data_IF_304585977535
#
_entry.id   IF_304585977535
#
_cell.length_a   1.000
_cell.length_b   1.000
_cell.length_c   1.000
_cell.angle_alpha   90.00
_cell.angle_beta   90.00
_cell.angle_gamma   90.00
#
_symmetry.space_group_name_H-M   'P 1'
#
loop_
_entity.id
_entity.type
_entity.pdbx_description
1 polymer ?
#
# COMPACT_ATOMS: atom_id res chain seq x y z
N UNK A 1 -25.62 0.64 17.69
CA UNK A 1 -25.15 0.84 16.34
C UNK A 1 -23.94 0.94 16.36
N UNK A 2 -22.63 0.63 16.34
CA UNK A 2 -21.46 0.92 16.02
C UNK A 2 -21.11 1.59 14.62
N UNK A 3 -21.05 2.98 14.82
CA UNK A 3 -20.03 3.69 13.84
C UNK A 3 -18.77 3.91 13.60
N UNK A 4 -18.88 3.00 11.80
CA UNK A 4 -17.36 3.06 11.47
C UNK A 4 -16.67 3.99 11.66
N UNK A 5 -15.62 4.14 12.44
CA UNK A 5 -14.85 5.86 12.75
C UNK A 5 -14.14 6.05 11.39
N UNK A 6 -14.35 7.13 10.70
CA UNK A 6 -13.36 7.90 9.49
C UNK A 6 -11.82 7.06 10.04
N UNK A 7 -11.21 6.84 9.22
CA UNK A 7 -9.53 6.61 9.39
C UNK A 7 -8.76 8.20 8.46
N UNK A 8 -7.69 8.68 9.23
CA UNK A 8 -6.79 9.57 8.70
C UNK A 8 -6.79 9.36 7.25
N UNK A 9 -6.51 8.27 6.65
CA UNK A 9 -6.36 8.25 5.25
C UNK A 9 -8.21 8.79 4.19
N UNK A 10 -9.23 8.09 4.98
CA UNK A 10 -10.41 8.75 4.58
C UNK A 10 -10.70 10.31 4.56
N UNK A 11 -10.00 10.80 5.60
CA UNK A 11 -10.30 12.51 5.99
C UNK A 11 -9.13 13.40 5.03
N UNK A 12 -8.38 12.24 4.63
CA UNK A 12 -6.98 13.14 3.35
C UNK A 12 -8.32 13.15 1.98
N UNK A 13 -8.15 11.57 1.65
CA UNK A 13 -9.41 11.63 0.21
C UNK A 13 -10.40 12.27 0.44
N UNK A 14 -11.09 12.28 1.57
CA UNK A 14 -12.35 13.49 1.96
C UNK A 14 -11.64 15.08 0.95
N UNK A 15 -10.92 15.70 2.17
CA UNK A 15 -10.44 16.85 1.54
C UNK A 15 -9.75 17.19 0.51
N UNK A 16 -9.16 16.25 0.10
CA UNK A 16 -8.71 16.05 -1.64
C UNK A 16 -9.99 16.18 -2.76
N UNK A 17 -11.02 15.50 -2.18
CA UNK A 17 -12.45 15.44 -3.37
C UNK A 17 -11.96 14.36 -4.07
N UNK A 18 -11.50 13.56 -3.36
CA UNK A 18 -11.28 11.99 -4.15
C UNK A 18 -12.67 11.49 -3.64
N UNK A 19 -13.18 10.86 -4.43
CA UNK A 19 -13.91 9.75 -4.41
C UNK A 19 -13.04 8.43 -3.95
N UNK A 20 -14.17 7.75 -2.55
CA UNK A 20 -13.67 6.17 -2.60
C UNK A 20 -14.78 5.24 -1.98
N UNK A 21 -14.41 4.03 -1.78
CA UNK A 21 -15.03 3.32 -1.39
C UNK A 21 -14.90 2.32 -0.23
N UNK A 22 -15.20 2.69 1.03
CA UNK A 22 -14.33 1.92 2.07
C UNK A 22 -14.88 0.39 2.37
N UNK A 23 -14.33 -0.24 2.68
CA UNK A 23 -14.22 -1.74 2.61
C UNK A 23 -13.36 -2.07 4.49
N UNK A 24 -14.14 -3.04 4.63
CA UNK A 24 -14.01 -3.24 6.48
C UNK A 24 -14.25 -4.77 6.45
N UNK A 25 -13.40 -5.51 7.23
CA UNK A 25 -13.11 -6.92 7.19
C UNK A 25 -12.60 -7.31 9.15
N UNK A 26 -13.18 -8.62 9.11
CA UNK A 26 -12.93 -8.66 10.35
C UNK A 26 -11.47 -9.67 10.56
N UNK A 27 -10.49 -9.41 11.86
CA UNK A 27 -8.88 -9.47 11.61
C UNK A 27 -9.12 -10.70 12.97
N UNK A 28 -10.25 -11.17 13.45
CA UNK A 28 -10.26 -11.54 14.66
C UNK A 28 -9.50 -12.92 14.47
N UNK A 29 -9.18 -13.57 13.53
CA UNK A 29 -8.68 -14.76 12.86
C UNK A 29 -6.86 -14.74 12.63
N UNK A 30 -6.23 -14.05 12.95
CA UNK A 30 -4.82 -13.11 13.08
C UNK A 30 -4.93 -12.93 10.56
N UNK A 31 -5.73 -13.43 10.47
CA UNK A 31 -5.72 -13.55 8.79
C UNK A 31 -5.57 -12.34 8.31
N UNK A 32 -4.40 -11.27 8.16
CA UNK A 32 -4.53 -9.77 7.65
C UNK A 32 -3.48 -9.69 6.28
N UNK A 33 -3.10 -10.62 5.96
CA UNK A 33 -2.56 -10.40 4.46
C UNK A 33 -3.04 -10.14 3.81
N UNK A 34 -2.71 -9.53 2.78
CA UNK A 34 -3.55 -8.97 1.52
C UNK A 34 -4.72 -10.01 0.68
N UNK A 35 -4.00 -11.02 0.13
CA UNK A 35 -4.68 -12.15 0.07
C UNK A 35 -6.07 -12.50 0.70
N UNK A 36 -5.58 -12.73 1.70
CA UNK A 36 -6.22 -13.30 2.97
C UNK A 36 -7.90 -12.19 3.12
N UNK A 37 -7.45 -10.55 3.16
CA UNK A 37 -8.43 -9.62 2.97
C UNK A 37 -8.91 -10.05 2.23
N UNK A 38 -8.76 -9.66 0.38
CA UNK A 38 -9.33 -9.74 -0.62
C UNK A 38 -10.08 -10.88 -0.89
N UNK A 39 -10.13 -12.37 -0.39
CA UNK A 39 -10.81 -13.58 -0.42
C UNK A 39 -12.07 -13.37 0.86
N UNK A 40 -11.97 -12.63 1.82
CA UNK A 40 -12.99 -11.95 2.87
C UNK A 40 -13.79 -11.16 2.58
N UNK A 41 -13.22 -10.07 1.24
CA UNK A 41 -14.47 -9.21 0.89
C UNK A 41 -14.46 -9.74 -0.73
N UNK A 42 -14.13 -10.91 -0.87
CA UNK A 42 -15.02 -11.58 -2.07
C UNK A 42 -14.23 -10.65 -3.44
N UNK A 43 -13.21 -10.12 -3.06
CA UNK A 43 -12.31 -8.83 -3.97
C UNK A 43 -11.65 -9.70 -5.21
N UNK A 44 -11.63 -9.13 -6.71
CA UNK A 44 -10.35 -9.50 -7.11
C UNK A 44 -9.30 -9.51 -6.91
N UNK A 45 -7.94 -9.78 -6.49
CA UNK A 45 -6.92 -9.77 -5.57
C UNK A 45 -6.01 -9.11 -6.61
N UNK A 46 -5.91 -9.02 -8.49
CA UNK A 46 -5.21 -8.24 -9.13
C UNK A 46 -5.42 -6.74 -8.95
N UNK A 47 -6.66 -6.27 -7.86
CA UNK A 47 -6.81 -4.65 -7.55
C UNK A 47 -6.50 -4.53 -6.31
N UNK A 48 -5.92 -5.67 -5.43
CA UNK A 48 -5.79 -5.15 -4.05
C UNK A 48 -4.36 -5.09 -4.09
N UNK A 49 -3.76 -3.81 -3.24
CA UNK A 49 -1.99 -3.72 -3.46
C UNK A 49 -1.98 -3.52 -2.08
N UNK A 50 -0.34 -4.10 -1.85
CA UNK A 50 0.18 -3.49 -0.69
C UNK A 50 0.97 -2.89 -0.48
N UNK A 51 1.70 -2.14 1.05
CA UNK A 51 2.10 -1.41 0.43
C UNK A 51 3.45 -1.06 1.41
N UNK A 52 4.85 -1.24 0.86
CA UNK A 52 6.01 -1.74 1.17
C UNK A 52 6.78 -0.96 1.36
N UNK A 53 7.36 -0.33 2.55
CA UNK A 53 8.55 0.46 2.67
C UNK A 53 10.13 -0.26 2.89
N UNK A 54 11.10 0.01 2.23
CA UNK A 54 12.24 -0.32 2.47
C UNK A 54 13.23 1.21 2.54
N UNK A 55 14.61 0.87 3.23
CA UNK A 55 15.58 1.65 2.97
C UNK A 55 16.60 1.35 1.93
N UNK A 56 16.90 2.62 1.33
CA UNK A 56 18.26 2.78 0.40
C UNK A 56 18.88 2.52 0.83
N UNK A 57 20.23 2.19 0.06
CA UNK A 57 21.98 1.83 0.30
C UNK A 57 22.17 3.57 0.77
N UNK A 58 21.91 4.59 0.42
CA UNK A 58 22.10 5.73 0.88
C UNK A 58 21.39 6.12 1.96
N UNK A 59 20.54 5.64 2.91
CA UNK A 59 19.67 5.67 4.47
C UNK A 59 18.37 5.70 4.16
N UNK A 60 18.18 6.56 2.92
CA UNK A 60 16.52 6.94 2.82
C UNK A 60 15.37 5.92 2.75
N UNK A 61 14.61 6.29 2.78
CA UNK A 61 13.37 5.58 3.04
C UNK A 61 12.68 6.03 1.68
N UNK A 62 12.03 4.67 1.03
CA UNK A 62 11.12 4.58 -0.52
C UNK A 62 9.75 3.34 0.19
N UNK A 63 8.79 4.07 -0.85
CA UNK A 63 7.85 3.19 -0.28
C UNK A 63 7.19 2.54 -1.53
N UNK A 64 7.04 1.40 -2.07
CA UNK A 64 7.00 0.56 -3.25
C UNK A 64 5.19 0.33 -2.31
N UNK A 65 3.95 -0.03 -3.85
CA UNK A 65 2.94 -0.38 -3.22
C UNK A 65 2.92 -1.31 -4.80
N UNK A 66 2.43 -2.74 -4.12
CA UNK A 66 2.02 -3.86 -5.63
C UNK A 66 0.67 -4.48 -4.96
N UNK A 67 0.72 -5.63 -6.19
CA UNK A 67 -0.41 -6.26 -6.07
C UNK A 67 -0.35 -7.58 -4.66
N UNK A 68 -0.81 -7.53 -4.12
CA UNK A 68 -0.88 -8.01 -2.96
C UNK A 68 -0.43 -9.99 -3.55
N UNK A 69 -0.65 -10.61 -4.01
CA UNK A 69 -0.53 -11.74 -4.79
C UNK A 69 1.43 -11.65 -5.12
N UNK A 70 1.57 -10.39 -5.52
CA UNK A 70 3.14 -10.76 -6.08
C UNK A 70 4.23 -9.96 -5.11
N UNK A 71 5.73 -10.15 -5.35
CA UNK A 71 6.21 -9.82 -4.44
C UNK A 71 6.94 -8.80 -5.28
N UNK A 72 7.74 -7.83 -4.42
CA UNK A 72 8.18 -6.66 -4.67
C UNK A 72 9.95 -7.31 -5.30
N UNK A 73 9.87 -6.82 -6.65
CA UNK A 73 11.74 -7.19 -7.00
C UNK A 73 12.67 -6.04 -6.67
N UNK A 74 13.21 -6.34 -5.91
CA UNK A 74 14.20 -5.52 -4.98
C UNK A 74 15.03 -4.80 -6.22
N UNK A 75 15.39 -5.45 -7.00
CA UNK A 75 16.45 -4.89 -7.91
C UNK A 75 15.58 -3.85 -9.26
N UNK A 76 14.52 -4.19 -9.60
CA UNK A 76 13.76 -3.11 -9.88
C UNK A 76 13.49 -2.00 -9.33
N UNK A 77 12.81 -2.08 -8.45
CA UNK A 77 12.48 -1.06 -6.63
C UNK A 77 13.54 -0.11 -6.63
N UNK A 78 14.58 -0.77 -6.39
CA UNK A 78 16.14 -0.25 -6.28
C UNK A 78 16.05 1.10 -7.66
N UNK A 79 16.29 0.21 -9.31
CA UNK A 79 16.62 1.24 -9.96
C UNK A 79 15.51 2.12 -10.10
N UNK A 80 14.49 2.21 -9.69
CA UNK A 80 13.21 3.11 -9.99
C UNK A 80 13.26 4.09 -8.89
N UNK A 81 13.94 4.17 -7.99
CA UNK A 81 14.31 5.34 -7.25
C UNK A 81 15.48 5.96 -7.50
N UNK A 82 16.62 5.46 -8.53
CA UNK A 82 18.20 5.73 -8.37
C UNK A 82 18.86 4.97 -7.02
N UNK A 83 18.24 4.06 -6.20
CA UNK A 83 19.39 3.32 -5.46
C UNK A 83 20.25 2.26 -6.05
N UNK A 84 21.15 2.61 -5.02
CA UNK A 84 22.38 1.00 -5.89
C UNK A 84 21.32 -0.39 -5.26
N UNK A 85 20.73 -0.26 -4.39
CA UNK A 85 19.85 -1.39 -3.51
C UNK A 85 18.74 -0.69 -2.50
N UNK A 86 18.02 -1.32 -2.66
CA UNK A 86 16.50 -1.65 -1.11
C UNK A 86 16.64 -2.71 -0.64
N UNK A 87 15.87 -2.34 0.66
CA UNK A 87 15.79 -3.88 1.78
C UNK A 87 14.69 -3.74 2.07
N UNK A 88 14.10 -4.28 2.71
CA UNK A 88 12.76 -4.07 3.47
C UNK A 88 13.13 -3.57 4.98
N UNK A 89 12.52 -2.92 5.48
CA UNK A 89 12.99 -2.36 6.72
C UNK A 89 12.31 -3.58 7.46
N UNK A 90 12.59 -3.67 8.90
CA UNK A 90 12.47 -4.85 9.95
C UNK A 90 10.51 -4.09 10.34
N UNK A 91 9.63 -4.76 10.58
CA UNK A 91 8.53 -5.02 11.41
C UNK A 91 8.27 -4.05 11.94
N UNK A 92 9.45 -4.07 13.08
CA UNK A 92 9.73 -3.37 14.43
C UNK A 92 10.10 -1.95 14.21
N UNK A 93 10.02 -1.46 13.02
CA UNK A 93 10.39 -0.22 12.41
C UNK A 93 9.38 0.50 11.71
N UNK A 94 8.29 0.12 11.02
CA UNK A 94 7.30 0.07 10.63
C UNK A 94 6.21 1.54 10.83
N UNK A 95 6.52 1.33 12.37
CA UNK A 95 5.44 2.28 13.67
C UNK A 95 6.00 3.35 13.33
N UNK A 96 7.41 3.31 13.76
CA UNK A 96 8.62 4.62 13.65
C UNK A 96 8.57 5.49 12.81
N UNK A 97 8.66 4.85 11.61
CA UNK A 97 9.00 5.29 10.18
C UNK A 97 7.76 5.86 9.58
N UNK A 98 6.41 5.32 9.74
CA UNK A 98 5.45 5.58 8.83
C UNK A 98 4.10 6.45 9.79
N UNK A 99 3.92 5.65 10.85
CA UNK A 99 3.10 6.15 11.97
C UNK A 99 1.73 4.95 11.37
N UNK A 100 2.24 3.56 11.25
CA UNK A 100 1.39 2.37 10.75
C UNK A 100 2.04 1.89 11.64
N UNK A 101 1.38 0.70 11.54
CA UNK A 101 1.53 -1.39 12.18
C UNK A 101 1.33 -1.82 10.68
N UNK A 102 2.04 -3.04 10.63
CA UNK A 102 1.94 -3.84 10.07
C UNK A 102 0.61 -4.47 9.38
N UNK A 103 0.11 -4.54 8.63
CA UNK A 103 -1.26 -4.88 7.97
C UNK A 103 -2.42 -3.93 7.75
N UNK A 104 -1.50 -2.87 8.26
CA UNK A 104 -2.54 -1.26 8.24
C UNK A 104 -1.66 -0.31 7.95
N UNK A 105 -0.60 -0.32 6.79
CA UNK A 105 0.41 0.32 6.65
C UNK A 105 -0.30 1.16 4.77
N UNK A 106 -0.67 2.26 5.06
CA UNK A 106 -1.16 3.10 3.71
C UNK A 106 -0.11 3.70 3.00
N UNK A 107 -0.03 4.00 1.94
CA UNK A 107 0.67 4.71 0.99
C UNK A 107 0.19 6.35 1.12
N UNK A 108 -0.96 7.01 1.59
CA UNK A 108 -1.45 7.59 2.21
C UNK A 108 -1.79 8.17 3.94
N UNK A 109 -1.15 9.59 3.85
CA UNK A 109 -1.20 9.92 5.48
C UNK A 109 -0.21 9.48 6.27
N UNK A 110 1.35 8.71 5.75
CA UNK A 110 2.69 8.55 6.24
C UNK A 110 3.14 9.72 7.28
N UNK A 111 3.74 9.90 8.60
CA UNK A 111 4.35 10.93 8.84
C UNK A 111 4.87 11.51 8.24
N UNK A 112 5.64 10.87 7.13
CA UNK A 112 6.55 12.04 6.30
C UNK A 112 5.85 11.34 4.93
N UNK A 113 5.55 12.46 3.91
CA UNK A 113 5.41 11.76 2.43
C UNK A 113 6.77 11.34 1.63
N UNK A 114 7.06 9.67 1.88
CA UNK A 114 8.41 9.41 1.35
C UNK A 114 8.32 8.76 -0.01
N UNK A 115 9.43 8.97 -1.18
CA UNK A 115 9.16 8.78 -2.24
C UNK A 115 8.80 7.54 -2.74
N UNK A 116 7.68 7.59 -3.33
CA UNK A 116 6.71 6.61 -3.62
C UNK A 116 6.78 5.85 -4.64
N UNK A 117 6.66 4.46 -5.26
CA UNK A 117 6.22 3.88 -6.62
C UNK A 117 5.39 2.85 -6.80
N UNK A 118 4.40 2.83 -7.60
CA UNK A 118 3.46 1.98 -7.71
C UNK A 118 3.17 0.87 -8.87
N UNK A 119 3.29 -0.04 -8.76
CA UNK A 119 3.87 -1.02 -9.46
C UNK A 119 2.74 -0.77 -11.14
N UNK A 120 3.31 -0.60 -12.22
CA UNK A 120 2.75 -0.34 -13.72
C UNK A 120 1.24 -0.89 -13.65
N UNK A 121 1.36 -1.78 -13.04
CA UNK A 121 0.08 -2.90 -13.36
C UNK A 121 -1.58 -1.97 -12.89
N UNK A 122 -1.03 -0.83 -12.26
CA UNK A 122 -2.23 0.21 -11.96
C UNK A 122 -2.62 0.48 -12.81
N UNK A 123 -2.11 0.84 -13.86
CA UNK A 123 -2.59 1.01 -15.15
C UNK A 123 -3.94 0.48 -16.45
N UNK A 124 -3.91 -0.60 -15.41
CA UNK A 124 -4.71 -1.53 -16.53
C UNK A 124 -6.35 -1.55 -15.27
N UNK A 125 -6.22 -1.12 -14.03
CA UNK A 125 -7.42 -1.45 -13.48
C UNK A 125 -8.19 -0.02 -13.29
N UNK A 126 -9.21 -0.25 -13.49
CA UNK A 126 -10.07 0.97 -12.57
C UNK A 126 -10.07 2.05 -11.74
N UNK A 127 -9.67 0.73 -10.60
CA UNK A 127 -9.76 1.17 -9.52
C UNK A 127 -8.90 -0.05 -8.47
N UNK A 128 -8.36 1.03 -7.64
CA UNK A 128 -7.36 -0.25 -6.97
C UNK A 128 -7.82 -0.13 -5.53
N UNK A 129 -7.51 -0.90 -3.97
CA UNK A 129 -7.31 -1.28 -3.38
C UNK A 129 -6.39 -1.21 -2.51
N UNK A 130 -6.12 -0.37 -1.48
CA UNK A 130 -5.17 -0.04 -0.37
C UNK A 130 -5.11 -0.28 1.04
N UNK A 131 -4.71 -0.05 1.97
CA UNK A 131 -4.78 -0.11 3.39
C UNK A 131 -5.71 0.97 3.41
N UNK A 132 -6.40 0.94 4.66
CA UNK A 132 -7.31 2.57 4.97
C UNK A 132 -6.98 3.21 6.00
N UNK A 133 -5.25 2.66 6.50
CA UNK A 133 -4.70 3.31 7.56
C UNK A 133 -4.76 2.50 9.07
N UNK A 134 -5.51 1.58 8.89
CA UNK A 134 -5.55 0.26 10.12
C UNK A 134 -6.05 -0.92 9.69
N UNK A 135 -5.77 -2.03 10.64
CA UNK A 135 -6.01 -3.28 9.98
C UNK A 135 -7.24 -3.42 10.34
N UNK A 136 -7.99 -3.89 9.39
CA UNK A 136 -9.54 -4.35 9.43
C UNK A 136 -10.21 -3.15 8.68
N UNK A 137 -9.78 -2.20 7.49
CA UNK A 137 -9.96 -1.38 6.97
C UNK A 137 -9.55 -1.27 5.81
N UNK A 138 -9.76 -0.86 4.22
CA UNK A 138 -9.42 -0.97 3.35
C UNK A 138 -10.16 1.00 2.35
N UNK A 139 -9.52 0.83 1.27
CA UNK A 139 -9.95 2.10 0.69
C UNK A 139 -9.99 1.63 -0.85
N UNK A 140 -11.03 1.94 -1.56
CA UNK A 140 -10.96 1.77 -3.03
C UNK A 140 -11.02 2.75 -3.44
N UNK A 141 -9.80 3.39 -4.38
CA UNK A 141 -9.77 4.58 -4.93
C UNK A 141 -9.54 4.21 -6.51
N UNK A 142 -9.55 5.47 -7.32
CA UNK A 142 -9.15 5.51 -8.92
C UNK A 142 -7.43 5.19 -8.74
N UNK A 143 -6.63 4.66 -9.28
CA UNK A 143 -5.17 4.63 -9.12
C UNK A 143 -4.60 6.46 -9.53
N UNK A 144 -5.24 6.74 -11.22
CA UNK A 144 -4.85 8.28 -11.15
C UNK A 144 -4.69 9.63 -10.27
N UNK A 145 -5.74 9.26 -9.04
CA UNK A 145 -6.14 10.37 -8.28
C UNK A 145 -4.91 9.82 -7.29
N UNK A 146 -4.93 8.72 -6.95
CA UNK A 146 -3.86 8.33 -6.05
C UNK A 146 -2.46 8.84 -6.33
N UNK A 147 -2.10 7.81 -7.51
CA UNK A 147 -0.74 8.86 -8.14
C UNK A 147 -0.33 9.96 -7.65
N UNK A 148 -1.36 11.14 -8.19
CA UNK A 148 -1.67 12.45 -7.95
C UNK A 148 -1.57 13.33 -5.98
N UNK A 149 -2.43 12.53 -5.33
CA UNK A 149 -2.37 12.73 -4.32
C UNK A 149 -0.90 12.45 -3.43
N UNK A 150 -0.32 11.54 -3.92
CA UNK A 150 0.88 11.28 -2.77
C UNK A 150 2.04 12.01 -3.50
N UNK A 151 1.97 12.08 -4.61
CA UNK A 151 3.31 12.39 -5.66
C UNK A 151 4.11 10.96 -5.95
N UNK A 152 3.02 9.74 -6.42
CA UNK A 152 3.73 8.67 -6.73
C UNK A 152 3.88 8.43 -8.18
N UNK A 153 5.02 7.75 -8.81
CA UNK A 153 5.46 7.35 -10.02
C UNK A 153 5.42 5.86 -9.98
N UNK A 154 5.29 5.23 -11.32
CA UNK A 154 4.76 4.06 -11.47
C UNK A 154 5.89 3.33 -12.38
N UNK A 155 6.62 2.27 -12.06
CA UNK A 155 7.27 1.57 -12.42
C UNK A 155 6.51 0.03 -12.16
N UNK A 156 7.61 -0.99 -13.42
CA UNK A 156 7.70 -2.70 -13.21
C UNK A 156 8.47 -2.65 -11.89
N UNK A 157 8.12 -3.07 -10.74
CA UNK A 157 8.46 -3.24 -9.99
C UNK A 157 7.96 -4.18 -9.05
N UNK A 158 6.87 -5.19 -9.50
CA UNK A 158 6.33 -6.75 -9.10
C UNK A 158 7.06 -7.46 -9.79
N UNK A 159 7.18 -8.52 -9.16
CA UNK A 159 7.48 -9.89 -10.08
C UNK A 159 6.15 -11.12 -9.43
N UNK A 160 6.57 -12.34 -9.84
CA UNK A 160 6.08 -13.61 -9.26
C UNK A 160 6.47 -13.66 -8.24
N UNK A 161 5.25 -14.59 -6.66
CA UNK A 161 6.19 -15.32 -6.14
C UNK A 161 6.61 -16.28 -6.13
N UNK A 162 8.29 -16.26 -5.54
CA UNK A 162 8.54 -17.77 -5.91
C UNK A 162 8.28 -18.69 -5.88
N UNK A 163 8.54 -20.10 -5.79
CA UNK A 163 7.53 -21.33 -5.40
C UNK A 163 8.84 -21.23 -4.17
N UNK A 164 8.00 -22.28 -3.36
CA UNK A 164 8.62 -22.75 -2.45
C UNK A 164 9.39 -24.16 -2.06
#
# INVERSE_FOLDING_TARGET
MAKELKTNVMRILDAAKIPYHPYFYENKDGKIDGVSVAQKLGQNVEQVYKTLVTRGAGGGYFVFVVPVAKELNLKAAAKSVGEKSVEMIHVTEINKITGYIRGGCSPVGMKKQFPTVIDSSCGNIAAMCVSGGRIGTQVEVEPKALIELIGAKTADIAEDAKPE
#
